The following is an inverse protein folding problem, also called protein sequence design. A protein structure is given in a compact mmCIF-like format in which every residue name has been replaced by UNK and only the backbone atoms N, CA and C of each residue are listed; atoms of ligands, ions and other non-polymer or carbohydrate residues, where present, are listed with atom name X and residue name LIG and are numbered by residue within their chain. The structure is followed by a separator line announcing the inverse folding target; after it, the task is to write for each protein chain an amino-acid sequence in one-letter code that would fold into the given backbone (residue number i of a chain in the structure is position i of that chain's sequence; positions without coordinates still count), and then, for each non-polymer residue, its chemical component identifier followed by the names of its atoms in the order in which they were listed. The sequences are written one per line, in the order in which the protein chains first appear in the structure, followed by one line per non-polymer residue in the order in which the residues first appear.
data_IF_233091079617
#
_entry.id   IF_233091079617
#
_cell.length_a   1.000
_cell.length_b   1.000
_cell.length_c   1.000
_cell.angle_alpha   90.00
_cell.angle_beta   90.00
_cell.angle_gamma   90.00
#
_symmetry.space_group_name_H-M   'P 1'
#
loop_
_entity.id
_entity.type
_entity.pdbx_description
1 polymer ?
#
# COMPACT_ATOMS: atom_id res chain seq x y z
N UNK A 1 29.05 -11.98 15.25
CA UNK A 1 29.03 -10.80 14.44
C UNK A 1 27.47 -10.81 13.84
N UNK A 2 26.76 -11.35 13.83
CA UNK A 2 25.75 -11.45 13.42
C UNK A 2 24.50 -10.14 13.99
N UNK A 3 24.50 -10.21 14.99
CA UNK A 3 24.00 -9.32 15.80
C UNK A 3 24.06 -7.53 15.57
N UNK A 4 25.50 -7.43 15.76
CA UNK A 4 25.61 -5.69 15.27
C UNK A 4 24.82 -5.20 13.91
N UNK A 5 24.67 -6.25 12.34
CA UNK A 5 24.34 -6.35 11.68
C UNK A 5 22.68 -6.47 11.73
N UNK A 6 22.06 -6.96 12.28
CA UNK A 6 20.65 -7.20 12.14
C UNK A 6 19.93 -6.02 12.89
N UNK A 7 20.71 -6.02 14.42
CA UNK A 7 20.28 -4.54 15.01
C UNK A 7 20.47 -3.12 14.10
N UNK A 8 21.87 -2.83 13.48
CA UNK A 8 22.03 -1.72 12.27
C UNK A 8 21.37 -1.87 11.39
N UNK A 9 20.31 -3.04 10.54
CA UNK A 9 19.33 -3.04 9.68
C UNK A 9 18.19 -2.86 10.12
N UNK A 10 17.84 -3.12 11.28
CA UNK A 10 16.17 -3.05 11.95
C UNK A 10 16.23 -0.81 12.01
N UNK A 11 17.25 -1.05 12.88
CA UNK A 11 17.45 0.70 13.18
C UNK A 11 17.19 1.36 12.03
N UNK A 12 18.04 1.19 10.97
CA UNK A 12 17.82 1.68 9.34
C UNK A 12 16.78 2.11 8.78
N UNK A 13 15.44 0.54 8.86
CA UNK A 13 14.52 0.93 8.24
C UNK A 13 13.88 1.32 9.27
N UNK A 14 13.82 1.32 10.54
CA UNK A 14 13.08 1.97 11.37
C UNK A 14 12.83 3.60 11.35
N UNK A 15 14.27 4.20 10.97
CA UNK A 15 14.90 5.74 10.96
C UNK A 15 14.43 6.07 9.44
N UNK A 16 14.66 5.10 8.33
CA UNK A 16 13.86 5.69 7.07
C UNK A 16 12.61 5.23 6.72
N UNK A 17 11.59 5.03 7.32
CA UNK A 17 10.31 4.52 7.31
C UNK A 17 10.02 3.72 6.57
N UNK A 18 11.09 2.72 6.33
CA UNK A 18 10.84 1.38 4.97
C UNK A 18 9.53 1.02 5.17
N UNK A 19 9.27 0.71 5.87
CA UNK A 19 7.97 -0.19 6.13
C UNK A 19 6.84 0.54 5.34
N UNK A 20 6.49 2.04 5.54
CA UNK A 20 5.59 2.83 5.60
C UNK A 20 5.88 2.73 3.59
N UNK A 21 7.15 3.36 3.21
CA UNK A 21 7.48 3.63 2.06
C UNK A 21 6.85 2.35 0.72
N UNK A 22 7.63 1.16 1.71
CA UNK A 22 7.31 -0.01 0.69
C UNK A 22 5.87 -0.65 0.83
N UNK A 23 5.26 -0.14 1.73
CA UNK A 23 3.12 -0.12 2.04
C UNK A 23 2.99 0.66 0.71
N UNK A 24 3.29 1.88 0.66
CA UNK A 24 2.88 2.58 -0.54
C UNK A 24 3.03 2.21 -1.66
N UNK A 25 4.35 1.95 -2.12
CA UNK A 25 4.85 1.13 -3.24
C UNK A 25 4.09 -0.38 -3.32
N UNK A 26 3.78 -0.97 -2.90
CA UNK A 26 2.81 -2.43 -2.86
C UNK A 26 1.44 -1.50 -3.06
N UNK A 27 0.82 -0.90 -2.44
CA UNK A 27 -0.29 -0.17 -2.94
C UNK A 27 -0.66 0.46 -4.32
N UNK A 28 0.48 1.29 -4.65
CA UNK A 28 0.17 2.01 -5.73
C UNK A 28 1.07 1.01 -7.35
N UNK A 29 1.80 0.23 -6.68
CA UNK A 29 1.87 -1.60 -8.06
C UNK A 29 0.24 -2.26 -8.09
N UNK A 30 -0.64 -2.33 -7.13
CA UNK A 30 -1.96 -2.52 -7.20
C UNK A 30 -2.73 -1.51 -7.51
N UNK A 31 -2.84 -0.15 -7.53
CA UNK A 31 -3.48 0.73 -8.43
C UNK A 31 -3.26 0.99 -10.05
N UNK A 32 -1.99 0.36 -10.36
CA UNK A 32 -1.50 0.86 -11.51
C UNK A 32 -1.70 -0.57 -12.05
N UNK A 33 -1.98 -1.78 -11.77
CA UNK A 33 -1.89 -3.04 -11.85
C UNK A 33 -3.95 -3.32 -12.36
N UNK A 34 -4.57 -2.26 -11.48
CA UNK A 34 -5.82 -2.78 -11.47
C UNK A 34 -6.97 -2.11 -12.89
N UNK A 35 -6.42 -0.86 -13.20
CA UNK A 35 -6.26 -0.59 -14.75
C UNK A 35 -5.27 -0.12 -15.50
N UNK A 36 -5.43 -0.27 -16.81
CA UNK A 36 -4.44 -0.27 -17.82
C UNK A 36 -3.61 1.02 -17.99
N UNK A 37 -4.71 2.36 -17.60
CA UNK A 37 -4.52 3.75 -17.10
C UNK A 37 -5.76 4.53 -16.87
N UNK A 38 -5.64 5.64 -16.44
CA UNK A 38 -6.78 7.02 -16.29
C UNK A 38 -7.36 7.34 -17.66
N UNK A 39 -8.22 6.60 -17.71
CA UNK A 39 -9.00 7.12 -18.92
C UNK A 39 -9.37 8.51 -19.36
N UNK A 40 -9.95 9.36 -18.51
CA UNK A 40 -10.13 10.81 -18.20
C UNK A 40 -8.69 11.77 -18.59
N UNK A 41 -9.31 12.19 -19.92
CA UNK A 41 -7.89 13.16 -20.53
C UNK A 41 -7.87 14.60 -19.39
N UNK A 42 -8.78 14.91 -18.76
CA UNK A 42 -9.07 16.28 -18.26
C UNK A 42 -8.77 15.94 -17.10
N UNK A 43 -7.59 17.02 -15.87
CA UNK A 43 -7.43 16.86 -14.60
C UNK A 43 -8.46 16.57 -13.75
N UNK A 44 -9.56 17.57 -13.51
CA UNK A 44 -11.54 17.81 -13.22
C UNK A 44 -11.39 16.07 -13.16
N UNK A 45 -11.66 15.89 -13.94
CA UNK A 45 -12.25 14.39 -14.49
C UNK A 45 -11.57 12.54 -14.10
N UNK A 46 -10.10 13.25 -13.95
CA UNK A 46 -8.78 12.34 -13.15
C UNK A 46 -8.73 12.27 -12.38
N UNK A 47 -9.69 13.09 -11.02
CA UNK A 47 -9.94 13.29 -9.75
C UNK A 47 -10.50 11.93 -9.48
N UNK A 48 -11.99 12.18 -9.68
CA UNK A 48 -12.87 11.70 -9.58
C UNK A 48 -12.52 10.19 -9.73
N UNK A 49 -12.05 9.90 -11.02
CA UNK A 49 -11.58 8.80 -11.15
C UNK A 49 -10.66 8.00 -10.57
N UNK A 50 -9.46 8.67 -9.85
CA UNK A 50 -8.78 7.99 -8.87
C UNK A 50 -8.95 7.64 -7.84
N UNK A 51 -10.03 8.82 -7.07
CA UNK A 51 -11.20 8.30 -6.04
C UNK A 51 -11.84 7.51 -6.04
N UNK A 52 -12.56 7.19 -7.07
CA UNK A 52 -13.48 5.98 -7.15
C UNK A 52 -12.79 4.68 -6.91
N UNK A 53 -11.16 4.66 -8.10
CA UNK A 53 -10.48 3.26 -7.58
C UNK A 53 -10.02 3.22 -6.48
N UNK A 54 -9.99 4.30 -5.66
CA UNK A 54 -9.35 4.05 -4.21
C UNK A 54 -10.22 3.09 -3.44
N UNK A 55 -11.29 3.86 -4.08
CA UNK A 55 -12.66 3.32 -3.09
C UNK A 55 -12.87 1.89 -3.30
N UNK A 56 -12.79 1.39 -4.04
CA UNK A 56 -12.46 0.31 -4.85
C UNK A 56 -11.59 -0.78 -4.16
N UNK A 57 -10.52 -0.56 -4.19
CA UNK A 57 -9.59 -1.22 -3.74
C UNK A 57 -9.28 -1.15 -2.13
N UNK A 58 -10.16 0.19 -1.23
CA UNK A 58 -10.26 0.22 0.11
C UNK A 58 -11.49 -0.90 0.18
N UNK A 59 -12.43 -1.69 -0.53
CA UNK A 59 -13.52 -2.24 -0.32
C UNK A 59 -13.18 -3.79 -0.95
N UNK A 60 -12.37 -3.83 -1.86
CA UNK A 60 -11.65 -5.56 -1.75
C UNK A 60 -10.74 -5.73 -0.53
N UNK A 61 -10.09 -4.92 -0.17
CA UNK A 61 -9.07 -4.90 1.44
C UNK A 61 -10.34 -5.09 2.47
N UNK A 62 -11.15 -4.35 2.54
CA UNK A 62 -12.44 -4.89 3.71
C UNK A 62 -13.00 -6.23 3.50
N UNK A 63 -12.91 -6.55 2.38
CA UNK A 63 -14.02 -7.91 2.12
C UNK A 63 -12.96 -9.35 2.23
N UNK A 64 -11.53 -8.83 1.77
CA UNK A 64 -10.72 -9.82 1.51
C UNK A 64 -9.73 -9.90 3.33
N UNK A 65 -10.09 -9.05 4.04
CA UNK A 65 -9.96 -9.11 5.60
C UNK A 65 -10.26 -9.88 6.30
N UNK A 66 -9.96 -11.81 6.68
CA UNK A 66 -10.04 -12.29 7.77
C UNK A 66 -10.09 -11.44 9.21
N UNK A 67 -11.21 -11.64 10.21
CA UNK A 67 -11.43 -11.96 11.19
C UNK A 67 -10.26 -12.57 12.14
N UNK A 68 -9.11 -12.50 12.28
CA UNK A 68 -8.54 -13.36 13.08
C UNK A 68 -8.80 -12.77 14.70
N UNK A 69 -8.68 -14.06 15.26
CA UNK A 69 -9.10 -13.86 17.00
C UNK A 69 -8.07 -14.39 17.51
N UNK A 70 -7.41 -13.78 18.34
CA UNK A 70 -6.05 -14.56 19.22
C UNK A 70 -6.85 -15.40 20.26
N UNK A 71 -7.28 -16.24 20.66
CA UNK A 71 -7.59 -17.34 21.41
C UNK A 71 -6.15 -17.56 22.12
N UNK A 72 -6.86 -17.58 23.75
CA UNK A 72 -5.20 -17.97 24.89
C UNK A 72 -5.41 -19.29 25.24
#
# INVERSE_FOLDING_TARGET
MRATRHYGRAFWKHWTGYHIRSRIEAKMRCFKAFSERIAARDPDRQTPEVQIRIALMNRFNALGTAEIVRVA
#
